data_IF_321376730178
#
_entry.id   IF_321376730178
#
_cell.length_a   1.000
_cell.length_b   1.000
_cell.length_c   1.000
_cell.angle_alpha   90.00
_cell.angle_beta   90.00
_cell.angle_gamma   90.00
#
_symmetry.space_group_name_H-M   'P 1'
#
loop_
_entity.id
_entity.type
_entity.pdbx_description
1 polymer ?
#
# COMPACT_ATOMS: atom_id res chain seq x y z
N UNK A 1 -46.47 -24.03 36.30
CA UNK A 1 -46.14 -23.53 35.22
C UNK A 1 -45.72 -22.19 34.80
N UNK A 2 -45.06 -21.94 36.15
CA UNK A 2 -44.62 -20.20 35.72
C UNK A 2 -42.84 -20.09 36.47
N UNK A 3 -42.18 -21.02 36.33
CA UNK A 3 -40.63 -21.14 36.02
C UNK A 3 -40.03 -21.36 34.30
N UNK A 4 -41.14 -21.47 33.40
CA UNK A 4 -40.55 -20.85 32.48
C UNK A 4 -39.92 -19.93 31.89
N UNK A 5 -41.46 -18.67 32.08
CA UNK A 5 -41.46 -17.34 31.40
C UNK A 5 -40.41 -16.73 31.78
N UNK A 6 -39.96 -16.99 33.16
CA UNK A 6 -38.75 -16.07 33.65
C UNK A 6 -37.46 -16.18 32.90
N UNK A 7 -37.08 -17.45 33.12
CA UNK A 7 -35.52 -17.89 32.48
C UNK A 7 -35.62 -17.35 30.84
N UNK A 8 -36.64 -17.50 29.99
CA UNK A 8 -36.95 -16.88 28.43
C UNK A 8 -36.36 -15.33 28.36
N UNK A 9 -37.30 -14.47 29.51
CA UNK A 9 -37.17 -13.28 29.67
C UNK A 9 -35.62 -12.51 30.17
N UNK A 10 -34.91 -13.43 31.27
CA UNK A 10 -33.80 -13.22 31.51
C UNK A 10 -32.40 -13.50 30.44
N UNK A 11 -33.20 -14.74 29.37
CA UNK A 11 -31.85 -14.77 28.65
C UNK A 11 -32.13 -13.87 27.32
N UNK A 12 -33.16 -13.48 26.94
CA UNK A 12 -33.42 -12.10 26.21
C UNK A 12 -33.00 -11.12 26.14
N UNK A 13 -33.20 -10.28 27.69
CA UNK A 13 -32.24 -9.12 28.39
C UNK A 13 -31.05 -9.48 28.11
N UNK A 14 -30.21 -10.55 28.58
CA UNK A 14 -29.28 -11.04 28.61
C UNK A 14 -28.15 -10.56 27.01
N UNK A 15 -29.19 -11.36 26.00
CA UNK A 15 -28.35 -11.18 24.44
C UNK A 15 -29.16 -9.66 24.34
N UNK A 16 -29.94 -9.13 24.84
CA UNK A 16 -29.97 -7.61 24.29
C UNK A 16 -29.26 -7.06 24.68
N UNK A 17 -28.25 -7.09 26.33
CA UNK A 17 -27.11 -6.22 26.92
C UNK A 17 -26.35 -6.42 26.37
N UNK A 18 -26.09 -8.03 25.76
CA UNK A 18 -24.53 -8.47 25.20
C UNK A 18 -24.49 -7.74 23.46
N UNK A 19 -26.04 -7.69 22.93
CA UNK A 19 -25.98 -6.82 21.86
C UNK A 19 -25.47 -5.29 21.76
N UNK A 20 -26.11 -4.67 23.19
CA UNK A 20 -25.89 -3.15 23.27
C UNK A 20 -24.30 -3.09 23.96
N UNK A 21 -23.99 -4.16 24.51
CA UNK A 21 -22.16 -4.04 24.93
C UNK A 21 -21.49 -4.45 23.55
N UNK A 22 -21.84 -5.04 22.62
CA UNK A 22 -21.23 -5.40 21.38
C UNK A 22 -21.32 -3.92 20.20
N UNK A 23 -21.90 -2.97 20.62
CA UNK A 23 -22.67 -2.40 19.26
C UNK A 23 -22.00 -1.04 20.27
N UNK A 24 -21.71 -0.71 21.70
CA UNK A 24 -21.31 -0.27 22.21
C UNK A 24 -19.63 0.02 22.16
N UNK A 25 -18.84 -0.93 22.21
CA UNK A 25 -17.65 -1.85 22.04
C UNK A 25 -17.11 -1.37 20.40
N UNK A 26 -18.24 -1.80 19.64
CA UNK A 26 -17.67 -1.24 18.23
C UNK A 26 -17.69 0.04 17.75
N UNK A 27 -18.13 0.52 18.20
CA UNK A 27 -18.94 2.39 18.18
C UNK A 27 -17.65 3.17 18.94
N UNK A 28 -17.10 2.75 20.39
CA UNK A 28 -15.74 2.90 20.95
C UNK A 28 -14.74 2.73 19.87
N UNK A 29 -14.62 1.38 19.13
CA UNK A 29 -13.44 0.89 18.64
C UNK A 29 -13.26 2.08 17.67
N UNK A 30 -14.15 2.32 16.93
CA UNK A 30 -14.25 3.09 15.68
C UNK A 30 -13.95 4.57 16.12
N UNK A 31 -14.18 4.98 17.13
CA UNK A 31 -13.91 6.39 16.98
C UNK A 31 -12.12 6.76 17.81
N UNK A 32 -12.06 5.60 17.54
CA UNK A 32 -9.93 5.85 17.85
C UNK A 32 -9.69 7.01 16.45
N UNK A 33 -8.86 7.20 16.98
CA UNK A 33 -7.94 8.37 15.99
C UNK A 33 -7.35 7.36 15.01
N UNK A 34 -6.62 6.11 14.56
CA UNK A 34 -6.58 5.38 13.84
C UNK A 34 -7.46 4.90 13.11
N UNK A 35 -8.56 4.97 13.06
CA UNK A 35 -9.37 5.19 12.30
C UNK A 35 -10.02 6.17 10.72
N UNK A 36 -9.34 7.11 11.32
CA UNK A 36 -9.59 8.44 10.78
C UNK A 36 -11.09 9.22 10.75
N UNK A 37 -11.26 10.20 10.37
CA UNK A 37 -12.70 10.74 10.02
C UNK A 37 -13.19 11.33 8.56
N UNK A 38 -14.27 11.86 8.08
CA UNK A 38 -14.58 11.80 7.27
C UNK A 38 -14.05 13.34 6.85
N UNK A 39 -13.56 13.87 5.33
CA UNK A 39 -12.95 14.87 5.25
C UNK A 39 -14.25 15.96 5.42
N UNK A 40 -13.83 16.98 5.38
CA UNK A 40 -14.69 18.04 5.90
C UNK A 40 -14.21 19.38 5.44
N UNK A 41 -14.94 20.91 5.46
CA UNK A 41 -14.64 21.70 5.06
C UNK A 41 -13.97 22.26 4.10
N UNK A 42 -13.26 22.97 3.78
CA UNK A 42 -12.28 23.42 2.77
C UNK A 42 -11.90 22.26 1.86
N UNK A 43 -11.53 20.75 2.82
CA UNK A 43 -10.60 19.35 2.40
C UNK A 43 -11.96 19.00 1.42
N UNK A 44 -13.40 18.91 2.04
CA UNK A 44 -14.41 18.32 1.46
C UNK A 44 -14.68 19.05 -0.05
N UNK A 45 -14.72 20.22 0.40
CA UNK A 45 -14.93 21.75 -1.17
C UNK A 45 -13.72 21.17 -2.21
N UNK A 46 -12.41 20.85 -1.54
CA UNK A 46 -11.19 20.91 -2.89
C UNK A 46 -12.04 18.78 -3.64
N UNK A 47 -12.12 18.26 -2.86
CA UNK A 47 -12.62 16.92 -3.48
C UNK A 47 -13.71 16.71 -4.22
N UNK A 48 -14.60 17.49 -3.81
CA UNK A 48 -16.18 17.53 -4.42
C UNK A 48 -15.52 18.33 -5.73
N UNK A 49 -14.50 19.60 -5.87
CA UNK A 49 -14.08 20.06 -7.38
C UNK A 49 -13.15 19.20 -8.18
N UNK A 50 -13.05 18.29 -7.58
CA UNK A 50 -11.83 16.83 -8.60
C UNK A 50 -13.04 16.16 -9.21
N UNK A 51 -12.61 16.18 -10.69
CA UNK A 51 -13.11 15.54 -11.54
C UNK A 51 -13.23 14.47 -11.40
N UNK A 52 -12.38 13.55 -11.04
CA UNK A 52 -12.53 12.49 -10.09
C UNK A 52 -13.34 12.08 -9.11
N UNK A 53 -13.96 12.87 -8.30
CA UNK A 53 -15.29 12.56 -7.27
C UNK A 53 -16.21 12.72 -8.04
N UNK A 54 -16.88 11.73 -8.24
CA UNK A 54 -18.52 11.48 -8.85
C UNK A 54 -19.10 10.79 -7.95
N UNK A 55 -20.64 11.33 -7.74
CA UNK A 55 -22.01 10.91 -7.04
C UNK A 55 -21.62 11.02 -5.55
N UNK A 56 -20.36 11.24 -5.11
CA UNK A 56 -20.03 11.30 -3.74
C UNK A 56 -18.89 10.26 -3.22
N UNK A 57 -18.03 9.78 -4.30
CA UNK A 57 -16.93 8.75 -4.13
C UNK A 57 -16.04 9.41 -5.09
N UNK A 58 -14.90 8.94 -5.04
CA UNK A 58 -13.96 8.66 -5.86
C UNK A 58 -13.78 7.96 -6.98
N UNK A 59 -13.87 7.78 -7.81
CA UNK A 59 -13.53 6.81 -9.37
C UNK A 59 -12.53 7.05 -10.28
N UNK A 60 -12.20 5.50 -10.12
CA UNK A 60 -10.87 5.09 -11.07
C UNK A 60 -10.92 5.80 -12.74
N UNK A 61 -9.97 6.35 -13.39
CA UNK A 61 -10.17 6.96 -15.01
C UNK A 61 -10.99 6.16 -15.79
N UNK A 62 -10.84 4.42 -15.82
CA UNK A 62 -12.21 3.42 -16.59
C UNK A 62 -12.82 3.04 -15.65
N UNK A 63 -13.99 2.79 -15.71
CA UNK A 63 -14.75 2.09 -14.86
C UNK A 63 -14.30 0.80 -14.71
N UNK A 64 -13.95 0.47 -13.32
CA UNK A 64 -13.54 -0.48 -12.89
C UNK A 64 -14.52 -1.38 -11.98
N UNK A 65 -15.09 -2.91 -12.26
CA UNK A 65 -15.55 -3.78 -11.25
C UNK A 65 -14.98 -4.10 -10.56
N UNK A 66 -14.63 -3.99 -8.90
CA UNK A 66 -13.46 -4.16 -7.95
C UNK A 66 -14.00 -6.32 -7.89
N UNK A 67 -14.63 -6.04 -7.76
CA UNK A 67 -14.91 -8.06 -8.08
C UNK A 67 -15.61 -8.29 -9.09
N UNK A 68 -14.93 -9.22 -9.82
CA UNK A 68 -15.18 -9.58 -11.25
C UNK A 68 -15.79 -10.60 -11.57
N UNK A 69 -17.41 -10.54 -12.16
CA UNK A 69 -18.16 -11.43 -12.28
C UNK A 69 -18.31 -12.18 -13.41
N UNK A 70 -16.96 -12.00 -14.16
CA UNK A 70 -16.95 -12.36 -15.92
C UNK A 70 -16.42 -13.82 -15.04
N UNK A 71 -16.37 -14.79 -13.93
CA UNK A 71 -15.30 -15.54 -14.03
C UNK A 71 -16.35 -16.70 -14.28
N UNK A 72 -16.54 -17.81 -14.95
CA UNK A 72 -17.08 -19.40 -15.42
C UNK A 72 -17.69 -20.00 -14.14
N UNK A 73 -19.03 -19.77 -14.21
CA UNK A 73 -20.04 -20.40 -12.60
C UNK A 73 -18.84 -21.52 -11.97
N UNK A 74 -18.40 -21.96 -12.83
CA UNK A 74 -17.74 -23.35 -11.77
C UNK A 74 -16.37 -22.93 -11.01
N UNK A 75 -15.81 -21.54 -11.54
CA UNK A 75 -14.56 -20.71 -11.13
C UNK A 75 -15.06 -20.12 -9.82
N UNK A 76 -16.30 -19.44 -9.72
CA UNK A 76 -16.58 -18.40 -9.05
C UNK A 76 -16.75 -19.17 -7.73
N UNK A 77 -15.62 -18.30 -6.62
CA UNK A 77 -15.63 -18.90 -5.38
C UNK A 77 -16.83 -18.32 -4.69
N UNK A 78 -17.27 -18.91 -3.82
CA UNK A 78 -18.80 -18.05 -2.97
C UNK A 78 -17.62 -17.07 -2.12
N UNK A 79 -18.21 -15.56 -2.53
CA UNK A 79 -17.69 -14.98 -1.86
C UNK A 79 -17.84 -14.45 0.00
N UNK A 80 -18.11 -15.71 0.33
CA UNK A 80 -18.02 -15.09 1.75
C UNK A 80 -17.01 -16.54 2.14
N UNK A 81 -16.92 -17.58 1.33
CA UNK A 81 -15.97 -18.19 1.89
C UNK A 81 -14.36 -17.92 1.40
N UNK A 82 -14.23 -16.74 0.21
CA UNK A 82 -12.90 -16.20 -0.04
C UNK A 82 -12.79 -15.53 1.07
N UNK A 83 -13.62 -14.60 1.58
CA UNK A 83 -13.41 -13.25 2.33
C UNK A 83 -13.13 -14.57 3.96
N UNK A 84 -13.43 -15.67 4.27
CA UNK A 84 -13.24 -16.31 5.64
C UNK A 84 -12.14 -16.82 5.11
N UNK A 85 -11.72 -17.25 3.95
CA UNK A 85 -10.28 -17.85 3.90
C UNK A 85 -8.98 -16.80 4.34
N UNK A 86 -9.48 -15.58 3.39
CA UNK A 86 -8.54 -14.72 3.54
C UNK A 86 -7.93 -14.14 4.89
N UNK A 87 -9.36 -13.96 5.87
CA UNK A 87 -9.26 -13.63 6.94
C UNK A 87 -8.81 -14.47 8.41
N UNK A 88 -9.18 -15.98 8.13
CA UNK A 88 -9.05 -17.15 8.89
C UNK A 88 -9.09 -18.00 8.04
N UNK A 89 -8.30 -18.44 6.93
CA UNK A 89 -7.58 -19.77 6.44
C UNK A 89 -6.25 -20.04 6.96
N UNK A 90 -6.06 -21.48 6.81
CA UNK A 90 -5.08 -21.93 7.77
C UNK A 90 -3.88 -22.28 6.57
N UNK A 91 -2.72 -23.23 6.97
CA UNK A 91 -1.90 -22.65 6.42
C UNK A 91 -1.84 -23.75 5.34
N UNK A 92 -2.19 -22.75 4.22
CA UNK A 92 -2.09 -23.26 2.69
C UNK A 92 -0.74 -22.90 1.93
N UNK A 93 -0.08 -22.16 2.61
CA UNK A 93 1.07 -21.90 1.73
C UNK A 93 1.12 -20.20 1.99
N UNK A 94 0.35 -19.26 2.33
CA UNK A 94 0.40 -18.31 2.07
C UNK A 94 0.71 -17.21 3.48
N UNK A 95 1.40 -17.68 4.21
CA UNK A 95 2.01 -17.56 5.39
C UNK A 95 3.61 -18.71 5.05
N UNK A 96 4.52 -18.04 5.03
CA UNK A 96 5.81 -18.35 5.24
C UNK A 96 6.21 -19.82 7.03
N UNK A 97 6.77 -20.58 6.38
CA UNK A 97 7.01 -21.14 7.99
C UNK A 97 8.20 -21.02 8.48
N UNK A 98 8.96 -20.36 7.85
CA UNK A 98 10.54 -19.57 8.21
C UNK A 98 10.26 -18.32 8.61
N UNK A 99 11.24 -17.89 8.78
CA UNK A 99 11.73 -16.45 9.10
C UNK A 99 11.98 -15.71 7.70
N UNK A 100 11.42 -15.15 7.10
CA UNK A 100 11.84 -14.23 6.00
C UNK A 100 13.26 -13.43 6.43
N UNK A 101 13.77 -14.14 4.80
CA UNK A 101 15.74 -13.84 5.39
C UNK A 101 15.62 -12.28 5.06
N UNK A 102 16.16 -11.38 5.76
CA UNK A 102 16.47 -10.18 5.89
C UNK A 102 17.81 -9.08 5.99
N UNK A 103 18.10 -8.29 5.52
CA UNK A 103 19.59 -7.80 5.73
C UNK A 103 19.53 -6.08 6.58
N UNK A 104 19.78 -5.80 7.61
CA UNK A 104 19.03 -4.13 7.99
C UNK A 104 20.29 -3.36 8.22
N UNK A 105 20.20 -2.66 6.55
CA UNK A 105 21.21 -1.83 6.28
C UNK A 105 21.10 -0.45 7.36
N UNK A 106 21.91 0.18 7.20
CA UNK A 106 22.18 1.24 8.14
C UNK A 106 22.05 2.69 7.59
N UNK A 107 20.48 3.10 7.75
CA UNK A 107 20.21 3.78 7.37
C UNK A 107 21.01 5.38 7.01
N UNK A 108 21.51 5.80 8.55
CA UNK A 108 22.01 6.95 8.82
C UNK A 108 23.45 6.82 8.20
N UNK A 109 24.19 5.87 7.58
CA UNK A 109 25.34 5.83 7.25
C UNK A 109 25.25 5.85 5.56
N UNK A 110 23.90 5.62 5.16
CA UNK A 110 24.23 6.12 3.44
C UNK A 110 24.45 7.20 3.44
N UNK A 111 25.69 7.74 2.51
CA UNK A 111 26.03 8.67 1.97
C UNK A 111 24.67 9.55 1.04
N UNK A 112 24.37 11.42 1.28
CA UNK A 112 23.46 11.76 0.79
C UNK A 112 23.31 11.97 -0.77
N UNK A 113 24.87 11.87 -1.56
CA UNK A 113 25.12 11.58 -2.75
C UNK A 113 24.48 10.17 -3.46
N UNK A 114 24.17 9.79 -2.76
CA UNK A 114 23.87 7.85 -3.63
C UNK A 114 22.41 7.85 -3.80
N UNK A 115 22.58 7.47 -4.85
CA UNK A 115 20.78 7.15 -5.75
C UNK A 115 20.47 6.07 -5.12
N UNK A 116 19.76 5.77 -3.92
CA UNK A 116 19.57 4.01 -3.44
C UNK A 116 17.90 4.33 -3.20
N UNK A 117 17.35 2.71 -3.16
CA UNK A 117 16.37 2.17 -2.61
C UNK A 117 16.72 1.40 -2.35
N UNK A 118 15.80 1.01 -0.61
CA UNK A 118 15.71 -0.18 0.11
C UNK A 118 14.14 -0.99 0.28
N UNK A 119 14.23 -1.79 -0.20
CA UNK A 119 13.15 -2.41 0.26
C UNK A 119 12.37 -2.98 1.82
N UNK A 120 11.54 -2.61 2.54
CA UNK A 120 11.28 -2.69 3.84
C UNK A 120 10.26 -3.68 4.17
N UNK A 121 9.63 -4.39 3.21
CA UNK A 121 8.64 -5.24 3.13
C UNK A 121 7.37 -4.76 2.56
N UNK A 122 6.45 -5.34 1.95
CA UNK A 122 5.45 -5.35 1.68
C UNK A 122 5.59 -3.65 0.40
N UNK A 123 4.62 -2.91 1.12
CA UNK A 123 4.79 -1.46 -0.09
C UNK A 123 5.57 0.14 0.51
N UNK A 124 6.35 -0.70 1.20
CA UNK A 124 7.38 0.11 2.73
C UNK A 124 8.38 0.61 1.58
N UNK A 125 9.00 1.35 1.10
CA UNK A 125 10.43 1.64 0.56
C UNK A 125 10.83 2.54 1.45
N UNK A 126 12.42 3.09 1.55
CA UNK A 126 12.90 3.98 1.98
C UNK A 126 14.08 4.05 0.76
N UNK A 127 13.96 5.42 0.24
CA UNK A 127 14.83 5.61 -0.96
C UNK A 127 15.49 6.87 -0.37
N UNK A 128 16.60 7.32 -1.37
CA UNK A 128 17.59 8.32 -1.34
C UNK A 128 17.38 8.68 -2.89
N UNK A 129 16.99 10.00 -3.17
CA UNK A 129 17.26 10.47 -4.61
C UNK A 129 17.52 11.99 -4.69
N UNK A 130 18.12 12.42 -5.64
CA UNK A 130 19.27 13.85 -5.50
C UNK A 130 19.08 13.91 -4.19
N UNK A 131 20.09 13.23 -3.46
CA UNK A 131 20.11 13.87 -2.15
C UNK A 131 18.97 13.87 -1.05
N UNK A 132 17.64 13.36 -0.93
CA UNK A 132 16.46 13.79 -0.66
C UNK A 132 16.24 12.55 0.08
N UNK A 133 16.01 12.36 1.21
CA UNK A 133 15.37 11.24 2.11
C UNK A 133 13.64 11.08 2.11
N UNK A 134 13.19 9.86 0.97
CA UNK A 134 11.79 9.65 1.33
C UNK A 134 11.85 8.02 1.69
N UNK A 135 10.26 8.45 2.42
CA UNK A 135 9.53 7.24 3.32
C UNK A 135 8.88 7.16 2.26
N UNK A 136 8.23 5.96 1.99
CA UNK A 136 6.65 5.44 1.13
C UNK A 136 6.14 4.59 1.91
N UNK A 137 4.40 4.89 2.33
CA UNK A 137 3.83 4.18 2.83
C UNK A 137 4.47 3.16 4.05
N UNK A 138 4.82 2.99 5.54
CA UNK A 138 5.27 3.16 5.85
C UNK A 138 4.72 2.52 7.37
N UNK A 139 4.76 1.11 7.36
CA UNK A 139 4.17 0.15 8.19
C UNK A 139 5.14 -0.87 9.09
N UNK A 140 5.17 -0.28 10.34
CA UNK A 140 6.51 -1.12 11.00
C UNK A 140 5.40 -1.42 12.22
N UNK A 141 4.00 -1.79 11.95
CA UNK A 141 3.07 -2.68 12.86
C UNK A 141 3.82 -3.67 12.77
N UNK A 142 3.07 -4.68 13.75
CA UNK A 142 3.50 -6.52 13.12
C UNK A 142 1.83 -6.78 12.71
N UNK A 143 0.71 -5.60 12.32
CA UNK A 143 -0.46 -6.33 11.83
C UNK A 143 -0.77 -5.16 10.70
N UNK A 144 -1.25 -5.39 9.71
CA UNK A 144 -1.99 -4.44 8.29
C UNK A 144 -2.96 -4.89 8.29
N UNK A 145 -3.78 -4.35 9.85
CA UNK A 145 -4.93 -4.77 9.91
C UNK A 145 -5.08 -3.33 11.65
N UNK A 146 -6.17 -2.87 11.62
CA UNK A 146 -6.57 -2.42 12.87
C UNK A 146 -6.91 -3.38 13.72
N UNK A 147 -7.24 -4.52 13.59
CA UNK A 147 -7.13 -6.33 14.29
C UNK A 147 -5.96 -6.40 14.72
N UNK A 148 -5.48 -6.56 15.76
CA UNK A 148 -4.56 -7.43 16.52
C UNK A 148 -4.44 -8.75 15.90
N UNK A 149 -5.08 -9.44 15.70
CA UNK A 149 -4.98 -11.04 15.29
C UNK A 149 -5.35 -10.76 13.82
N UNK A 150 -5.61 -10.08 13.09
CA UNK A 150 -5.70 -9.73 11.28
C UNK A 150 -4.71 -9.99 10.68
N UNK A 151 -4.05 -10.41 9.79
CA UNK A 151 -3.10 -9.41 8.88
C UNK A 151 -1.77 -9.32 9.32
N UNK A 152 -1.06 -10.58 10.46
CA UNK A 152 0.32 -10.48 10.68
C UNK A 152 1.62 -10.77 10.18
N UNK A 153 1.99 -9.38 10.20
CA UNK A 153 3.21 -9.44 9.72
C UNK A 153 4.41 -11.25 9.75
N UNK A 154 5.01 -11.62 8.60
CA UNK A 154 5.59 -12.13 8.00
C UNK A 154 6.89 -12.50 9.56
N UNK A 155 7.47 -13.57 10.13
CA UNK A 155 8.25 -13.50 10.46
C UNK A 155 9.56 -12.86 9.73
N UNK A 156 10.92 -12.55 10.66
CA UNK A 156 11.46 -11.83 9.68
C UNK A 156 11.10 -10.58 9.07
N UNK A 157 10.31 -10.27 8.36
CA UNK A 157 9.57 -8.78 7.67
C UNK A 157 9.71 -7.26 8.02
N UNK A 158 9.51 -7.55 9.36
CA UNK A 158 9.47 -6.26 10.48
C UNK A 158 11.15 -5.80 10.91
N UNK A 159 11.77 -5.16 10.28
CA UNK A 159 13.20 -5.09 10.84
C UNK A 159 13.45 -4.22 10.98
N UNK A 160 13.21 -2.89 10.72
CA UNK A 160 13.22 -1.71 10.89
C UNK A 160 12.02 -1.34 12.11
N UNK A 161 12.25 -0.05 12.68
CA UNK A 161 11.44 0.61 13.61
C UNK A 161 11.65 2.09 13.27
N UNK A 162 10.64 2.58 13.79
CA UNK A 162 10.19 4.40 13.33
C UNK A 162 12.09 4.97 13.98
N UNK A 163 12.39 4.14 15.16
CA UNK A 163 14.25 4.29 15.87
C UNK A 163 14.99 4.48 14.63
N UNK A 164 15.41 3.28 13.42
CA UNK A 164 16.02 3.00 12.66
C UNK A 164 16.17 4.46 11.54
N UNK A 165 14.61 4.85 11.38
CA UNK A 165 14.81 5.95 10.24
C UNK A 165 15.31 7.29 10.50
N UNK A 166 16.13 7.54 9.89
CA UNK A 166 16.67 9.08 9.72
C UNK A 166 15.57 10.46 9.44
N UNK A 167 16.35 11.66 10.04
CA UNK A 167 15.15 12.89 9.47
C UNK A 167 15.17 12.55 7.87
N UNK A 168 13.58 12.94 7.67
CA UNK A 168 13.10 12.40 6.38
C UNK A 168 13.26 14.02 5.64
N UNK A 169 13.16 14.01 4.49
CA UNK A 169 12.78 14.97 3.47
C UNK A 169 11.44 15.06 2.91
N UNK A 170 11.38 13.46 2.80
CA UNK A 170 9.48 13.73 2.01
C UNK A 170 9.10 12.13 2.56
N UNK A 171 7.65 11.96 3.37
CA UNK A 171 6.92 10.59 3.37
C UNK A 171 5.73 11.30 2.55
N UNK A 172 5.86 9.93 1.69
CA UNK A 172 4.66 9.65 0.31
C UNK A 172 3.84 8.73 1.11
N UNK A 173 2.49 8.95 0.84
CA UNK A 173 1.19 7.88 1.30
C UNK A 173 0.40 7.50 -0.08
N UNK A 174 0.92 6.55 -0.80
CA UNK A 174 -0.30 6.50 -1.59
C UNK A 174 -1.89 6.13 -1.54
N UNK A 175 -2.45 5.97 -0.56
CA UNK A 175 -3.48 5.80 0.30
C UNK A 175 -3.82 5.00 1.44
N UNK A 176 -5.17 5.51 1.56
CA UNK A 176 -5.28 4.92 3.33
C UNK A 176 -5.72 3.70 3.38
N UNK A 177 -5.67 2.49 3.06
CA UNK A 177 -5.28 1.40 3.26
C UNK A 177 -4.19 1.10 4.59
N UNK A 178 -5.02 -0.16 5.66
CA UNK A 178 -3.98 0.06 6.78
C UNK A 178 -2.91 -0.92 6.62
N UNK A 179 -3.01 -1.24 5.57
CA UNK A 179 -1.23 -2.07 5.02
C UNK A 179 -0.09 -1.19 4.33
N UNK A 180 -0.80 0.59 4.30
CA UNK A 180 -0.46 1.51 3.49
C UNK A 180 0.33 2.88 5.02
N UNK A 181 -0.92 3.17 5.25
CA UNK A 181 -0.88 4.38 6.58
C UNK A 181 -1.31 3.69 7.69
N UNK A 182 0.34 3.15 8.37
CA UNK A 182 0.03 3.16 9.56
C UNK A 182 0.23 4.06 10.39
N UNK A 183 -0.82 4.33 11.70
CA UNK A 183 -0.70 5.36 12.36
C UNK A 183 -0.34 5.09 13.30
N UNK A 184 0.59 4.22 13.97
CA UNK A 184 1.51 4.04 15.28
C UNK A 184 2.91 4.08 14.80
N UNK A 185 3.33 3.81 13.18
CA UNK A 185 4.39 4.35 12.49
C UNK A 185 4.41 5.38 11.99
N UNK A 186 3.52 6.11 11.33
CA UNK A 186 3.32 7.94 10.92
C UNK A 186 4.00 8.86 12.46
N UNK A 187 2.83 7.94 13.20
CA UNK A 187 3.11 8.94 14.83
C UNK A 187 4.49 8.80 15.23
N UNK A 188 5.15 7.80 15.36
CA UNK A 188 6.41 7.81 15.89
C UNK A 188 7.76 8.05 15.34
N UNK A 189 7.00 8.07 13.76
CA UNK A 189 7.67 9.08 12.37
C UNK A 189 7.53 10.26 13.13
N UNK A 190 6.71 11.09 13.29
CA UNK A 190 5.84 12.37 13.26
C UNK A 190 7.27 13.68 13.70
N UNK A 191 8.11 13.07 14.36
CA UNK A 191 9.18 14.46 14.53
C UNK A 191 10.52 14.50 13.77
N UNK A 192 10.52 13.43 12.72
CA UNK A 192 11.15 13.42 11.67
C UNK A 192 10.70 13.86 10.47
N UNK A 193 9.68 13.73 9.91
CA UNK A 193 8.87 14.56 8.53
C UNK A 193 9.27 15.72 8.56
N UNK A 194 9.88 16.45 7.18
CA UNK A 194 9.73 17.55 7.21
C UNK A 194 8.77 18.06 6.35
N UNK A 195 8.22 17.51 5.08
CA UNK A 195 6.83 17.42 4.05
C UNK A 195 6.39 16.20 3.60
N UNK A 196 5.56 16.05 3.69
CA UNK A 196 4.38 14.68 3.51
C UNK A 196 3.71 14.99 2.18
N UNK A 197 3.56 14.31 1.27
CA UNK A 197 2.65 14.19 -0.08
C UNK A 197 1.87 13.26 -0.16
N UNK A 198 0.62 13.40 -0.66
CA UNK A 198 -0.56 12.53 -0.43
C UNK A 198 -1.41 13.11 -1.49
N UNK A 199 -2.79 11.97 -1.55
CA UNK A 199 -3.55 12.27 -2.42
C UNK A 199 -4.89 12.74 -1.94
N UNK A 200 -5.82 13.45 -2.46
CA UNK A 200 -7.50 14.14 -2.04
C UNK A 200 -7.64 13.34 -0.92
N UNK A 201 -7.96 13.93 0.30
CA UNK A 201 -8.96 13.20 1.15
C UNK A 201 -7.83 12.73 1.97
N UNK A 202 -6.63 12.02 2.11
CA UNK A 202 -5.71 11.31 2.94
C UNK A 202 -5.17 12.20 3.60
N UNK A 203 -4.74 13.75 3.55
CA UNK A 203 -4.56 14.82 4.71
C UNK A 203 -4.90 14.82 5.64
N UNK A 204 -6.70 14.90 5.58
CA UNK A 204 -7.47 14.58 6.94
C UNK A 204 -7.00 13.78 7.53
N UNK A 205 -6.01 12.43 7.72
CA UNK A 205 -5.66 11.73 8.37
C UNK A 205 -4.28 12.77 9.47
N UNK A 206 -3.54 13.16 8.67
CA UNK A 206 -2.57 14.22 9.20
C UNK A 206 -3.13 15.15 9.81
N UNK A 207 -4.30 16.18 9.72
CA UNK A 207 -4.87 16.81 10.09
C UNK A 207 -5.57 16.57 11.58
N UNK A 208 -6.21 15.29 11.69
CA UNK A 208 -6.46 14.88 13.01
C UNK A 208 -5.26 14.59 13.82
N UNK A 209 -4.44 13.57 13.39
CA UNK A 209 -3.35 13.54 14.06
C UNK A 209 -2.45 14.42 14.57
N UNK A 210 -2.62 16.29 14.28
CA UNK A 210 -2.00 17.08 14.76
C UNK A 210 -0.51 17.06 14.09
N UNK A 211 -0.43 17.12 12.57
CA UNK A 211 0.48 16.96 12.37
C UNK A 211 0.60 18.99 11.41
N UNK A 212 1.41 19.72 11.24
CA UNK A 212 1.83 21.21 10.76
C UNK A 212 1.07 20.90 9.28
N UNK A 213 -0.03 21.71 8.67
CA UNK A 213 -0.54 21.38 7.58
C UNK A 213 0.29 22.37 6.45
N UNK A 214 1.05 22.91 7.25
CA UNK A 214 2.23 24.15 6.19
C UNK A 214 2.96 23.21 5.62
N UNK A 215 3.39 22.06 5.99
CA UNK A 215 4.14 21.20 5.28
C UNK A 215 3.32 19.62 4.13
N UNK A 216 2.03 19.96 4.63
CA UNK A 216 1.38 19.05 3.75
C UNK A 216 0.80 19.57 2.87
N UNK A 217 1.44 18.68 1.52
CA UNK A 217 0.83 18.86 0.19
C UNK A 217 -0.17 17.56 -0.34
N UNK A 218 -1.04 18.23 0.06
CA UNK A 218 -2.65 16.86 -0.22
C UNK A 218 -3.41 17.57 -2.02
N UNK A 219 -2.81 16.85 -3.24
CA UNK A 219 -2.86 17.27 -4.33
C UNK A 219 -3.77 16.03 -4.87
N UNK A 220 -4.91 16.31 -6.14
CA UNK A 220 -5.56 15.56 -6.73
C UNK A 220 -4.43 14.74 -8.04
N UNK A 221 -4.70 14.14 -8.71
CA UNK A 221 -4.09 13.28 -9.78
C UNK A 221 -3.64 14.26 -11.06
N UNK A 222 -2.29 13.84 -11.50
CA UNK A 222 -1.74 14.88 -12.81
C UNK A 222 -0.77 15.94 -12.41
N UNK A 223 -1.15 16.53 -10.52
CA UNK A 223 -0.84 17.31 -10.25
C UNK A 223 1.03 17.46 -9.98
N UNK A 224 1.75 18.55 -10.31
CA UNK A 224 3.54 18.20 -10.08
C UNK A 224 3.48 19.21 -8.94
N UNK A 225 4.01 18.74 -8.01
CA UNK A 225 4.81 19.47 -6.32
C UNK A 225 6.02 19.70 -6.58
N UNK A 226 6.42 20.72 -7.24
CA UNK A 226 7.79 20.79 -6.71
C UNK A 226 8.18 21.49 -5.34
N UNK A 227 9.10 20.90 -4.78
CA UNK A 227 9.54 20.59 -3.50
C UNK A 227 11.12 21.48 -3.65
N UNK A 228 11.32 21.76 -4.85
CA UNK A 228 12.66 22.11 -5.05
C UNK A 228 12.44 22.37 -6.63
N UNK A 229 13.74 23.40 -6.82
CA UNK A 229 13.68 23.87 -7.82
C UNK A 229 13.49 22.15 -9.17
N UNK A 230 15.05 21.72 -8.74
CA UNK A 230 15.22 20.34 -9.39
C UNK A 230 14.66 18.92 -9.00
N UNK A 231 13.92 19.20 -7.67
CA UNK A 231 13.28 18.21 -7.03
C UNK A 231 11.60 18.31 -7.09
N UNK A 232 10.60 17.18 -7.72
CA UNK A 232 9.15 17.31 -8.48
C UNK A 232 9.05 15.83 -7.67
N UNK A 233 7.43 16.37 -7.15
CA UNK A 233 6.70 14.66 -6.81
C UNK A 233 5.58 14.80 -7.69
N UNK A 234 5.71 14.10 -8.88
CA UNK A 234 3.82 14.02 -9.31
C UNK A 234 3.09 13.16 -8.49
N UNK A 235 2.02 13.22 -8.45
CA UNK A 235 0.64 12.61 -7.93
C UNK A 235 0.30 12.25 -9.27
N UNK A 236 0.32 10.85 -9.60
CA UNK A 236 -0.46 9.98 -10.66
C UNK A 236 -1.56 8.71 -10.64
N UNK A 237 -2.07 9.02 -11.47
CA UNK A 237 -3.65 8.13 -11.56
C UNK A 237 -3.23 6.52 -11.41
N UNK A 238 -4.01 5.97 -10.49
CA UNK A 238 -3.48 4.42 -10.54
C UNK A 238 -5.21 3.92 -10.12
N UNK A 239 -5.62 2.47 -10.76
CA UNK A 239 -6.70 1.92 -10.42
C UNK A 239 -6.94 0.92 -9.42
N UNK A 240 -7.65 1.65 -8.37
CA UNK A 240 -7.90 1.06 -6.74
C UNK A 240 -8.86 1.69 -6.19
N UNK A 241 -8.98 1.59 -5.10
CA UNK A 241 -10.06 2.04 -4.14
C UNK A 241 -9.33 2.39 -2.88
N UNK A 242 -9.90 3.52 -2.06
CA UNK A 242 -9.41 3.41 -1.16
C UNK A 242 -10.57 3.82 0.38
N UNK A 243 -10.67 3.35 1.68
CA UNK A 243 -11.23 3.37 2.48
C UNK A 243 -10.79 2.70 3.79
N UNK A 244 -10.96 3.08 5.06
CA UNK A 244 -11.11 2.21 6.33
C UNK A 244 -12.35 1.95 6.85
N UNK A 245 -12.36 0.49 7.11
CA UNK A 245 -13.52 0.07 7.52
C UNK A 245 -15.10 -0.01 7.09
N UNK A 246 -16.03 1.02 7.19
CA UNK A 246 -16.97 1.55 7.22
C UNK A 246 -17.11 2.41 5.77
N UNK A 247 -15.73 2.98 5.26
CA UNK A 247 -16.41 3.90 4.77
C UNK A 247 -15.18 3.60 3.38
N UNK A 248 -15.59 3.89 1.72
CA UNK A 248 -14.93 3.81 0.65
C UNK A 248 -15.25 4.98 -0.68
N UNK A 249 -13.88 5.07 -0.57
CA UNK A 249 -13.76 6.12 -1.80
C UNK A 249 -13.67 7.58 -1.42
N UNK A 250 -14.03 7.85 -0.09
CA UNK A 250 -14.21 9.42 0.52
C UNK A 250 -12.55 10.00 0.37
N UNK A 251 -11.33 9.17 0.17
CA UNK A 251 -10.23 9.51 -0.01
C UNK A 251 -9.55 9.05 -1.46
N UNK A 252 -8.99 9.60 -1.96
CA UNK A 252 -8.38 9.45 -3.45
C UNK A 252 -6.75 8.34 -3.00
N UNK A 253 -6.77 7.85 -3.62
CA UNK A 253 -5.47 6.81 -4.32
C UNK A 253 -4.86 7.27 -5.30
N UNK A 254 -3.49 6.57 -5.31
CA UNK A 254 -2.22 7.16 -6.27
C UNK A 254 -1.33 6.33 -6.44
N UNK A 255 -0.75 6.88 -8.05
CA UNK A 255 0.85 6.07 -7.70
C UNK A 255 2.07 7.74 -7.36
N UNK A 256 2.99 7.62 -7.87
CA UNK A 256 4.09 8.66 -7.65
C UNK A 256 5.13 9.00 -8.62
N UNK A 257 5.24 9.87 -9.52
CA UNK A 257 6.28 9.94 -10.21
C UNK A 257 7.67 10.86 -9.25
N UNK A 258 8.94 10.50 -9.19
CA UNK A 258 9.70 11.48 -8.75
C UNK A 258 10.95 11.75 -9.33
N UNK A 259 10.77 13.12 -9.78
CA UNK A 259 11.67 13.49 -11.06
C UNK A 259 12.52 14.24 -10.47
N UNK A 260 13.76 14.36 -10.54
CA UNK A 260 14.90 15.04 -10.38
C UNK A 260 15.46 15.47 -11.94
N UNK A 261 16.58 16.42 -12.17
CA UNK A 261 17.59 16.12 -13.39
C UNK A 261 18.50 14.83 -13.90
N UNK A 262 18.72 14.29 -12.93
CA UNK A 262 19.60 12.89 -13.14
C UNK A 262 18.38 11.98 -13.01
N UNK A 263 17.38 11.76 -11.94
CA UNK A 263 16.82 10.36 -11.62
C UNK A 263 15.12 10.52 -11.85
N UNK A 264 14.93 9.23 -12.50
CA UNK A 264 13.11 9.31 -12.48
C UNK A 264 13.06 7.73 -11.63
N UNK A 265 12.33 7.80 -10.35
CA UNK A 265 11.75 6.80 -10.10
C UNK A 265 9.91 6.57 -9.75
N UNK A 266 9.28 5.63 -10.33
CA UNK A 266 8.22 5.67 -10.05
C UNK A 266 7.36 4.59 -9.08
N UNK A 267 6.24 4.90 -8.29
CA UNK A 267 5.87 4.29 -7.34
C UNK A 267 3.98 3.67 -7.69
N UNK A 268 3.90 2.81 -8.40
CA UNK A 268 2.38 2.75 -8.93
C UNK A 268 1.50 2.65 -7.61
N UNK A 269 2.20 2.94 -6.34
CA UNK A 269 0.77 2.50 -5.32
C UNK A 269 0.45 1.14 -5.48
N UNK A 270 -1.13 0.90 -5.17
CA UNK A 270 -1.68 -0.12 -5.50
C UNK A 270 -2.49 -0.19 -6.34
N UNK A 271 -2.98 -1.13 -7.18
CA UNK A 271 -3.54 -1.18 -8.54
C UNK A 271 -3.85 -2.20 -9.67
N UNK A 272 -4.73 -2.07 -10.23
CA UNK A 272 -5.07 -3.44 -11.53
C UNK A 272 -4.02 -2.30 -12.94
N UNK A 273 -4.06 -3.21 -13.40
CA UNK A 273 -3.67 -3.12 -15.24
C UNK A 273 -4.38 -1.73 -15.32
N UNK A 274 -3.92 -1.14 -16.41
CA UNK A 274 -4.75 -0.27 -17.18
C UNK A 274 -3.87 0.79 -18.23
N UNK A 275 -4.24 1.40 -19.02
CA UNK A 275 -3.79 2.39 -19.82
C UNK A 275 -2.98 3.41 -19.29
N UNK A 276 -3.56 4.40 -18.41
CA UNK A 276 -2.12 4.71 -17.57
C UNK A 276 -0.63 4.81 -17.42
N UNK A 277 -0.57 3.30 -17.14
CA UNK A 277 0.80 3.05 -17.38
C UNK A 277 1.55 3.23 -18.73
N UNK A 278 0.91 3.02 -19.86
CA UNK A 278 1.84 3.73 -20.78
C UNK A 278 1.63 5.23 -21.28
N UNK A 279 0.68 5.69 -20.40
CA UNK A 279 0.59 6.97 -21.06
C UNK A 279 1.36 7.81 -19.65
N UNK A 280 1.63 7.32 -18.69
CA UNK A 280 2.97 7.53 -17.91
C UNK A 280 4.22 7.18 -18.21
N UNK A 281 4.55 6.27 -19.04
CA UNK A 281 5.43 5.99 -19.69
C UNK A 281 6.24 6.60 -20.90
N UNK A 282 4.96 7.32 -21.90
CA UNK A 282 5.16 8.48 -22.96
C UNK A 282 5.70 9.63 -21.92
N UNK A 283 4.92 10.46 -20.68
CA UNK A 283 4.68 11.46 -20.33
C UNK A 283 6.30 12.16 -19.38
N UNK A 284 7.20 10.83 -18.97
CA UNK A 284 8.29 10.91 -18.39
C UNK A 284 9.34 10.36 -18.93
N UNK A 285 8.70 9.42 -20.40
CA UNK A 285 10.27 9.36 -21.55
C UNK A 285 10.87 7.92 -20.43
N UNK A 286 9.85 7.02 -19.98
CA UNK A 286 10.50 6.72 -18.97
C UNK A 286 11.09 6.18 -17.54
N UNK A 287 11.74 5.38 -16.85
CA UNK A 287 11.88 5.85 -15.46
C UNK A 287 13.32 4.54 -15.28
N UNK A 288 14.31 5.88 -14.48
CA UNK A 288 15.53 4.59 -13.87
C UNK A 288 14.95 3.33 -12.79
N UNK A 289 13.79 3.16 -11.45
CA UNK A 289 13.63 2.18 -10.80
C UNK A 289 12.40 2.99 -11.12
N UNK A 290 11.06 1.89 -11.46
CA UNK A 290 9.89 1.66 -11.30
C UNK A 290 10.04 0.33 -9.77
N UNK A 291 9.21 0.78 -9.10
CA UNK A 291 8.51 0.15 -7.71
C UNK A 291 6.94 -0.22 -7.91
N UNK A 292 6.51 -1.18 -8.51
CA UNK A 292 5.68 -1.81 -9.13
C UNK A 292 4.75 -3.19 -8.26
N UNK A 293 3.65 -2.69 -8.10
CA UNK A 293 2.41 -3.76 -7.41
C UNK A 293 2.60 -5.34 -7.33
N UNK A 294 2.91 -6.32 -6.73
CA UNK A 294 3.07 -7.38 -7.15
C UNK A 294 2.98 -8.53 -6.46
N UNK A 295 1.33 -8.31 -5.72
CA UNK A 295 1.37 -9.30 -4.60
C UNK A 295 -0.10 -8.94 -4.65
N UNK A 296 -1.00 -9.85 -3.72
CA UNK A 296 -2.37 -9.58 -2.46
C UNK A 296 -3.12 -9.78 -4.17
N UNK A 297 -3.45 -10.08 -5.25
CA UNK A 297 -4.12 -10.36 -6.63
C UNK A 297 -4.56 -11.34 -6.09
N UNK A 298 -5.76 -11.96 -7.32
CA UNK A 298 -6.72 -12.69 -6.88
C UNK A 298 -7.85 -13.00 -8.81
N UNK A 299 -7.91 -13.60 -9.40
CA UNK A 299 -8.51 -13.47 -10.18
C UNK A 299 -10.08 -12.62 -10.42
N UNK A 300 -10.39 -12.74 -9.06
CA UNK A 300 -12.09 -11.93 -8.65
C UNK A 300 -11.64 -10.79 -8.43
N UNK A 301 -10.41 -9.87 -8.44
CA UNK A 301 -9.91 -8.50 -8.03
C UNK A 301 -8.60 -8.14 -8.40
N UNK A 302 -8.34 -9.23 -9.84
CA UNK A 302 -7.11 -8.24 -10.43
C UNK A 302 -7.30 -6.77 -11.27
N UNK A 303 -8.67 -6.24 -11.62
CA UNK A 303 -8.87 -5.24 -11.87
C UNK A 303 -8.43 -4.14 -10.87
N UNK A 304 -8.35 -4.57 -9.60
CA UNK A 304 -7.65 -3.99 -8.20
C UNK A 304 -6.31 -3.94 -7.85
N UNK A 305 -5.35 -5.19 -8.54
CA UNK A 305 -4.17 -5.66 -7.70
C UNK A 305 -4.05 -6.83 -9.28
N UNK A 306 -2.67 -6.26 -9.72
CA UNK A 306 -2.37 -6.92 -11.01
C UNK A 306 -2.02 -8.33 -10.77
N UNK A 307 -2.32 -9.08 -11.45
CA UNK A 307 -1.52 -10.50 -12.33
C UNK A 307 -0.18 -10.15 -12.37
N UNK A 308 0.95 -11.24 -12.20
CA UNK A 308 2.30 -11.40 -12.56
C UNK A 308 2.61 -10.30 -13.97
N UNK A 309 2.03 -10.96 -14.95
CA UNK A 309 2.06 -11.00 -16.55
C UNK A 309 1.61 -9.81 -16.49
N UNK A 310 0.91 -9.18 -15.71
CA UNK A 310 0.41 -7.74 -15.66
C UNK A 310 1.10 -6.72 -15.84
N UNK A 311 1.91 -7.04 -14.30
CA UNK A 311 3.11 -6.41 -13.65
C UNK A 311 4.24 -6.06 -14.47
N UNK A 312 4.56 -7.58 -15.46
CA UNK A 312 5.46 -7.69 -16.33
C UNK A 312 5.28 -6.53 -17.47
N UNK A 313 4.24 -6.47 -18.11
CA UNK A 313 3.41 -5.79 -19.14
C UNK A 313 3.41 -3.86 -18.21
N UNK A 314 2.95 -3.84 -17.20
CA UNK A 314 3.09 -2.29 -16.91
C UNK A 314 4.91 -2.05 -16.54
N UNK A 315 5.98 -2.32 -16.00
CA UNK A 315 6.54 -2.18 -16.24
C UNK A 315 7.62 -2.13 -17.62
N UNK A 316 7.06 -2.63 -18.81
CA UNK A 316 7.28 -2.42 -19.70
C UNK A 316 6.87 -1.06 -20.55
N UNK A 317 5.35 -0.87 -20.15
CA UNK A 317 4.61 0.49 -20.97
C UNK A 317 4.94 1.95 -20.14
N UNK A 318 5.45 2.06 -18.40
CA UNK A 318 6.32 2.69 -18.08
C UNK A 318 7.94 2.81 -18.40
N UNK A 319 8.44 1.96 -19.39
CA UNK A 319 9.17 2.15 -19.46
C UNK A 319 10.38 2.47 -18.55
N UNK A 320 9.81 1.38 -17.63
CA UNK A 320 10.79 1.10 -16.80
C UNK A 320 12.49 0.32 -17.12
N UNK A 321 13.71 0.93 -16.24
CA UNK A 321 15.33 0.32 -16.91
C UNK A 321 15.20 -0.72 -15.46
N UNK A 322 15.06 -0.21 -14.33
CA UNK A 322 14.96 -1.21 -13.35
C UNK A 322 13.39 -1.60 -12.51
N UNK A 323 12.80 -2.61 -12.39
CA UNK A 323 11.51 -3.38 -11.69
C UNK A 323 12.37 -3.54 -10.09
N UNK A 324 11.12 -3.29 -9.63
CA UNK A 324 11.66 -3.29 -8.32
C UNK A 324 9.97 -3.89 -7.58
N UNK A 325 9.67 -5.34 -7.68
CA UNK A 325 8.54 -5.68 -7.23
C UNK A 325 7.99 -5.74 -5.57
N UNK A 326 6.86 -4.76 -5.38
CA UNK A 326 6.10 -4.35 -3.99
C UNK A 326 4.94 -5.64 -3.50
N UNK A 327 4.50 -4.41 -2.66
CA UNK A 327 3.35 -5.43 -2.22
C UNK A 327 3.32 -7.00 -2.19
N UNK A 328 4.33 -7.63 -1.58
CA UNK A 328 4.54 -9.37 -0.92
C UNK A 328 5.33 -9.01 0.28
N UNK A 329 5.56 -9.84 0.13
CA UNK A 329 6.94 -10.40 1.14
C UNK A 329 6.79 -10.34 2.48
N UNK A 330 5.52 -9.57 3.02
CA UNK A 330 4.94 -9.21 4.58
C UNK A 330 3.83 -9.85 5.35
N UNK A 331 2.64 -9.60 4.35
CA UNK A 331 1.20 -9.99 4.91
C UNK A 331 1.11 -10.90 3.98
N UNK A 332 -0.65 -11.33 3.97
CA UNK A 332 -0.93 -12.30 3.57
C UNK A 332 -2.46 -11.74 3.16
N UNK A 333 -2.67 -10.87 2.35
CA UNK A 333 -3.93 -10.56 2.11
C UNK A 333 -4.60 -11.17 0.95
N UNK A 334 -4.62 -11.73 -0.08
CA UNK A 334 -5.00 -12.56 -0.83
C UNK A 334 -4.69 -14.24 -0.73
N UNK A 335 -5.18 -15.26 -1.33
CA UNK A 335 -5.00 -16.85 -1.28
C UNK A 335 -3.76 -17.34 -2.20
N UNK A 336 -3.36 -16.57 -2.96
CA UNK A 336 -1.57 -17.44 -3.29
C UNK A 336 -0.96 -17.44 -2.72
N UNK A 337 -0.16 -18.49 -2.94
CA UNK A 337 1.23 -18.66 -1.66
C UNK A 337 1.58 -17.48 -1.70
N UNK A 338 2.36 -17.65 -0.61
CA UNK A 338 3.45 -16.10 -0.17
C UNK A 338 5.09 -15.87 -1.64
N UNK A 339 5.48 -16.71 -2.28
CA UNK A 339 6.22 -17.28 -2.86
C UNK A 339 5.79 -17.07 -4.74
N UNK A 340 4.64 -17.16 -4.92
CA UNK A 340 4.17 -17.09 -6.20
C UNK A 340 4.32 -15.96 -6.85
N UNK A 341 4.25 -14.68 -6.02
CA UNK A 341 4.22 -13.21 -6.82
C UNK A 341 5.72 -13.10 -7.40
N UNK A 342 6.69 -13.58 -6.65
CA UNK A 342 7.70 -13.68 -7.21
C UNK A 342 8.68 -14.97 -8.41
N UNK A 343 8.04 -15.73 -8.04
CA UNK A 343 8.15 -17.18 -8.86
C UNK A 343 7.44 -16.36 -10.27
N UNK A 344 5.96 -16.39 -10.38
CA UNK A 344 5.54 -16.14 -11.63
C UNK A 344 5.61 -14.65 -12.05
N UNK A 345 6.35 -13.40 -11.62
CA UNK A 345 6.88 -12.06 -12.17
C UNK A 345 8.19 -12.86 -12.47
N UNK A 346 8.85 -13.42 -12.37
CA UNK A 346 10.78 -13.85 -12.55
C UNK A 346 10.42 -14.39 -13.79
N UNK A 347 9.46 -15.09 -13.93
CA UNK A 347 9.30 -15.82 -15.42
C UNK A 347 8.39 -15.19 -16.60
N UNK A 348 7.27 -13.73 -15.89
CA UNK A 348 6.85 -12.93 -17.04
C UNK A 348 7.87 -11.56 -17.60
N UNK A 349 8.68 -11.70 -16.78
CA UNK A 349 9.76 -10.88 -16.70
C UNK A 349 11.03 -11.39 -17.37
N UNK A 350 11.27 -13.11 -17.81
CA UNK A 350 12.09 -13.16 -18.89
C UNK A 350 11.91 -12.50 -20.13
N UNK A 351 13.04 -11.97 -20.72
CA UNK A 351 13.18 -11.05 -22.14
C UNK A 351 12.81 -9.98 -22.19
N UNK A 352 11.95 -9.24 -21.12
CA UNK A 352 11.76 -8.00 -21.33
C UNK A 352 12.43 -7.19 -21.02
N UNK A 353 12.68 -5.67 -21.66
CA UNK A 353 13.39 -4.87 -21.92
C UNK A 353 13.93 -4.00 -20.35
N UNK A 354 13.89 -4.42 -19.43
CA UNK A 354 14.18 -3.84 -17.89
C UNK A 354 14.79 -5.13 -17.49
N UNK A 355 15.85 -4.77 -16.11
CA UNK A 355 16.06 -5.41 -15.29
C UNK A 355 14.97 -5.55 -13.87
N UNK A 356 14.67 -6.96 -13.78
CA UNK A 356 13.88 -7.11 -12.16
C UNK A 356 14.73 -7.48 -11.66
N UNK A 357 14.83 -6.35 -10.29
CA UNK A 357 15.68 -6.54 -9.01
C UNK A 357 14.84 -7.33 -7.51
N UNK A 358 15.20 -8.42 -7.03
CA UNK A 358 14.64 -8.85 -6.03
C UNK A 358 15.95 -9.21 -4.11
N UNK A 359 15.67 -7.50 -4.18
CA UNK A 359 16.52 -7.79 -2.71
C UNK A 359 16.11 -8.71 -1.91
N UNK A 360 16.76 -8.94 -0.75
CA UNK A 360 16.03 -9.18 0.41
C UNK A 360 15.59 -8.15 1.19
N UNK A 361 14.55 -7.77 2.27
CA UNK A 361 14.30 -6.79 3.00
C UNK A 361 14.99 -6.58 3.28
N UNK A 362 15.62 -5.09 3.33
CA UNK A 362 16.38 -4.30 3.89
C UNK A 362 17.88 -4.06 3.07
N UNK A 363 17.99 -4.92 2.24
CA UNK A 363 18.96 -5.39 1.20
C UNK A 363 19.11 -3.54 0.48
N UNK A 364 20.24 -3.16 0.09
CA UNK A 364 20.22 -1.82 -0.83
C UNK A 364 20.03 -2.06 -2.36
N UNK A 365 19.33 -1.38 -2.97
CA UNK A 365 19.54 -1.63 -4.36
C UNK A 365 20.35 0.08 -4.94
N UNK A 366 21.10 0.03 -5.69
CA UNK A 366 21.58 0.92 -6.16
C UNK A 366 21.08 1.58 -7.58
N UNK A 367 20.43 2.49 -7.30
CA UNK A 367 19.47 3.07 -8.67
C UNK A 367 20.88 3.36 -10.11
N UNK A 368 21.84 3.23 -10.10
CA UNK A 368 22.50 3.44 -10.49
C UNK A 368 23.38 2.23 -11.60
N UNK A 369 23.49 1.42 -10.71
CA UNK A 369 24.17 0.14 -11.04
C UNK A 369 23.91 -1.03 -9.70
N UNK A 370 22.74 -1.69 -10.24
CA UNK A 370 21.92 -2.91 -9.28
C UNK A 370 22.81 -3.61 -9.25
N UNK A 371 23.00 -4.23 -7.94
CA UNK A 371 23.79 -5.84 -7.89
C UNK A 371 22.89 -6.93 -8.27
N UNK A 372 23.48 -7.90 -8.43
CA UNK A 372 22.34 -9.43 -8.82
C UNK A 372 22.19 -9.68 -7.35
N UNK A 373 20.48 -10.02 -7.28
CA UNK A 373 20.26 -10.21 -5.97
C UNK A 373 19.78 -12.06 -6.15
N UNK A 374 19.97 -12.65 -4.88
CA UNK A 374 19.70 -14.11 -5.16
C UNK A 374 17.67 -14.40 -5.63
N UNK A 375 17.75 -15.63 -6.02
CA UNK A 375 16.00 -16.07 -5.90
C UNK A 375 16.25 -15.93 -4.64
N UNK A 376 16.01 -15.77 -3.42
CA UNK A 376 16.29 -15.58 -2.07
C UNK A 376 14.77 -16.69 -1.45
N UNK A 377 13.64 -16.55 -2.03
CA UNK A 377 12.50 -17.16 -1.93
C UNK A 377 12.36 -18.89 -2.53
N UNK A 378 13.56 -18.99 -3.39
CA UNK A 378 13.78 -20.45 -3.52
C UNK A 378 14.16 -21.10 -2.44
N UNK A 379 13.61 -22.37 -2.09
CA UNK A 379 13.88 -23.37 -1.48
C UNK A 379 13.67 -22.78 0.37
N UNK A 380 12.87 -21.95 0.43
CA UNK A 380 12.10 -21.56 1.44
C UNK A 380 10.87 -22.41 1.80
N UNK A 381 10.29 -22.83 3.07
CA UNK A 381 9.01 -23.78 3.48
C UNK A 381 7.88 -22.95 4.02
#
# INVERSE_FOLDING_TARGET
MVGGFMKRRNFIFGALAGLGALVDGAGLLVRQEKFGRAPSGERLARIQASRHYVNGQFVCLEPVEMMTEDLPDEEKPNRIETIYRVLFGGDDGRVPKEAIPSSKTDLHAIPREQNVAIWMGHSTFYLQIGGRRILVDPVFSDYGSPIFFINRAFRGSNVYTAADIPELDVLLITHDHWDHLDYATVMALKPKVKEIVCPLGVGEFFEQWGFDLAHLHEEDWDTDIALADDFHIHILSSQHFSGRFLTRNNTEWCGFAIVTPRRRVYISGDGGYGKHFADIGRRFDGFDLAMMENGQYNMQWHAIHMLPNETAQAAEDVRARILLPAHSGKFALALHTWQEPYRELLKESAGRPYRMVTPRIGETVDVENPADFPNWWEGMA
#
